data_IF_970865559668
#
_entry.id   IF_970865559668
#
_cell.length_a   1.000
_cell.length_b   1.000
_cell.length_c   1.000
_cell.angle_alpha   90.00
_cell.angle_beta   90.00
_cell.angle_gamma   90.00
#
_symmetry.space_group_name_H-M   'P 1'
#
loop_
_entity.id
_entity.type
_entity.pdbx_description
1 polymer ?
#
# COMPACT_ATOMS: atom_id res chain seq x y z
N UNK A 1 6.33 -19.86 -0.69
CA UNK A 1 6.32 -18.66 -0.04
C UNK A 1 7.12 -18.25 1.41
N UNK A 2 8.05 -18.20 2.00
CA UNK A 2 8.26 -18.10 3.26
C UNK A 2 7.39 -17.62 3.56
N UNK A 3 6.48 -17.92 4.94
CA UNK A 3 5.69 -17.22 5.74
C UNK A 3 6.09 -15.78 6.57
N UNK A 4 7.29 -15.58 6.80
CA UNK A 4 7.61 -14.03 6.83
C UNK A 4 7.42 -13.07 5.64
N UNK A 5 7.51 -13.63 4.04
CA UNK A 5 7.01 -12.81 3.10
C UNK A 5 6.23 -12.06 2.78
N UNK A 6 4.76 -12.80 3.58
CA UNK A 6 3.49 -12.74 3.36
C UNK A 6 2.97 -10.94 3.36
N UNK A 7 3.41 -10.26 4.21
CA UNK A 7 2.64 -9.13 4.86
C UNK A 7 3.28 -8.51 3.48
N UNK A 8 4.38 -8.28 2.42
CA UNK A 8 4.71 -7.43 1.35
C UNK A 8 4.25 -7.88 0.04
N UNK A 9 3.88 -8.85 0.36
CA UNK A 9 2.84 -9.90 -0.88
C UNK A 9 1.77 -9.41 -0.66
N UNK A 10 0.52 -9.24 0.48
CA UNK A 10 -0.06 -8.79 0.73
C UNK A 10 -0.70 -7.24 0.15
N UNK A 11 0.88 -6.56 0.82
CA UNK A 11 0.79 -5.18 0.26
C UNK A 11 0.87 -4.94 -1.07
N UNK A 12 1.46 -5.79 -2.07
CA UNK A 12 1.65 -6.03 -3.32
C UNK A 12 0.39 -5.64 -3.70
N UNK A 13 -0.12 -7.05 -2.94
CA UNK A 13 -1.91 -7.03 -3.97
C UNK A 13 -2.97 -6.25 -3.55
N UNK A 14 -2.60 -5.23 -2.79
CA UNK A 14 -3.82 -4.55 -2.01
C UNK A 14 -3.38 -3.00 -3.23
N UNK A 15 -1.82 -2.64 -3.28
CA UNK A 15 -1.65 -1.70 -4.21
C UNK A 15 -1.83 -2.22 -5.54
N UNK A 16 -1.65 -3.24 -6.16
CA UNK A 16 -2.21 -3.49 -7.61
C UNK A 16 -3.16 -3.57 -7.58
N UNK A 17 -3.90 -3.94 -6.71
CA UNK A 17 -6.23 -3.96 -6.86
C UNK A 17 -6.46 -2.29 -7.09
N UNK A 18 -5.90 -1.66 -6.06
CA UNK A 18 -6.07 -0.40 -5.77
C UNK A 18 -5.85 0.15 -7.53
N UNK A 19 -4.58 -0.17 -7.68
CA UNK A 19 -4.11 0.34 -8.70
C UNK A 19 -4.79 0.49 -10.50
N UNK A 20 -5.47 -0.93 -10.36
CA UNK A 20 -6.02 -1.05 -11.36
C UNK A 20 -7.46 -0.56 -11.59
N UNK A 21 -8.26 -0.53 -10.19
CA UNK A 21 -9.75 -0.08 -9.98
C UNK A 21 -9.24 1.36 -10.07
N UNK A 22 -8.62 2.22 -9.91
CA UNK A 22 -8.06 3.84 -10.00
C UNK A 22 -8.48 4.33 -11.75
N UNK A 23 -7.55 2.63 -12.45
CA UNK A 23 -7.25 2.84 -13.92
C UNK A 23 -8.93 2.76 -14.76
N UNK A 24 -9.45 1.59 -14.34
CA UNK A 24 -10.39 1.32 -14.87
C UNK A 24 -11.85 1.93 -14.37
N UNK A 25 -11.68 2.73 -13.09
CA UNK A 25 -12.84 3.34 -12.47
C UNK A 25 -12.80 4.72 -12.11
N UNK A 26 -12.29 5.40 -12.61
CA UNK A 26 -11.79 6.58 -11.96
C UNK A 26 -12.32 7.16 -11.38
N UNK A 27 -13.42 7.52 -11.95
CA UNK A 27 -14.63 8.51 -11.54
C UNK A 27 -15.54 7.80 -10.28
N UNK A 28 -15.76 6.48 -10.37
CA UNK A 28 -15.83 6.07 -9.51
C UNK A 28 -15.08 5.64 -7.71
N UNK A 29 -14.10 5.52 -8.00
CA UNK A 29 -12.87 5.84 -7.34
C UNK A 29 -12.64 7.58 -6.63
N UNK A 30 -12.99 8.41 -7.65
CA UNK A 30 -13.39 9.91 -6.59
C UNK A 30 -14.58 10.11 -5.93
N UNK A 31 -15.48 9.56 -6.34
CA UNK A 31 -16.89 9.16 -5.64
C UNK A 31 -16.79 8.50 -4.20
N UNK A 32 -16.11 7.66 -4.17
CA UNK A 32 -16.03 6.49 -3.03
C UNK A 32 -14.92 7.42 -2.42
N UNK A 33 -13.85 7.98 -2.26
CA UNK A 33 -13.12 8.62 -2.00
C UNK A 33 -13.31 10.07 -1.34
N UNK A 34 -13.87 10.63 -2.18
CA UNK A 34 -14.53 11.91 -1.35
C UNK A 34 -15.34 11.81 -0.33
N UNK A 35 -15.45 10.54 0.60
CA UNK A 35 -16.36 10.50 1.24
C UNK A 35 -15.51 9.87 2.83
N UNK A 36 -15.97 10.27 3.96
CA UNK A 36 -15.31 10.73 5.14
C UNK A 36 -15.36 8.40 5.08
N UNK A 37 -16.35 7.74 5.81
CA UNK A 37 -16.17 6.79 5.73
C UNK A 37 -15.55 5.99 4.79
N UNK A 38 -15.21 5.95 3.42
CA UNK A 38 -14.29 4.74 2.65
C UNK A 38 -12.89 5.56 3.00
N UNK A 39 -12.73 6.48 2.58
CA UNK A 39 -11.33 7.03 3.37
C UNK A 39 -10.79 6.33 4.59
N UNK A 40 -11.55 6.36 5.94
CA UNK A 40 -10.84 5.94 6.94
C UNK A 40 -11.24 4.22 6.86
N UNK A 41 -11.50 3.20 6.02
CA UNK A 41 -11.67 2.07 5.68
C UNK A 41 -10.32 1.68 5.22
N UNK A 42 -10.09 2.65 4.28
CA UNK A 42 -8.72 2.58 3.58
C UNK A 42 -7.53 2.92 4.33
N UNK A 43 -7.48 3.78 5.15
CA UNK A 43 -6.89 4.39 6.51
C UNK A 43 -6.62 3.00 7.17
N UNK A 44 -7.48 2.17 8.02
CA UNK A 44 -7.34 1.09 8.57
C UNK A 44 -7.00 0.08 8.21
N UNK A 45 -7.05 -0.06 6.40
CA UNK A 45 -6.64 -1.47 5.64
C UNK A 45 -5.12 -1.14 5.84
N UNK A 46 -4.76 0.37 5.36
CA UNK A 46 -3.36 0.85 5.00
C UNK A 46 -2.63 0.36 6.67
N UNK A 47 -3.06 1.13 7.91
CA UNK A 47 -2.60 0.80 9.16
C UNK A 47 -2.16 -0.51 9.57
N UNK A 48 -3.37 -1.13 9.31
CA UNK A 48 -3.03 -2.80 9.70
C UNK A 48 -1.36 -3.50 8.88
N UNK A 49 -2.10 -3.65 7.54
CA UNK A 49 -1.09 -3.57 6.64
C UNK A 49 0.36 -3.16 7.16
N UNK A 50 0.71 -2.16 7.13
CA UNK A 50 1.83 -1.28 7.65
C UNK A 50 2.02 -1.96 8.64
N UNK A 51 1.93 -1.94 9.78
CA UNK A 51 2.10 -2.51 11.44
C UNK A 51 2.34 -3.88 11.31
N UNK A 52 1.77 -4.70 10.32
CA UNK A 52 1.65 -5.96 10.29
C UNK A 52 3.29 -6.40 9.57
N UNK A 53 3.74 -5.26 8.22
CA UNK A 53 4.89 -5.41 7.57
C UNK A 53 6.17 -5.04 8.59
N UNK A 54 5.48 -4.12 10.17
CA UNK A 54 7.00 -3.96 11.11
C UNK A 54 6.76 -4.68 12.29
N UNK A 55 5.70 -5.68 12.19
CA UNK A 55 5.43 -6.70 13.16
C UNK A 55 6.66 -7.91 12.91
N UNK A 56 6.83 -8.76 11.51
CA UNK A 56 7.65 -9.48 11.27
C UNK A 56 8.88 -8.96 11.70
N UNK A 57 9.42 -9.73 12.08
CA UNK A 57 11.12 -9.64 12.42
C UNK A 57 12.05 -9.97 11.34
N UNK A 58 12.91 -9.06 10.82
CA UNK A 58 14.26 -9.36 9.72
C UNK A 58 13.60 -8.26 8.52
N UNK A 59 15.00 -8.10 7.99
CA UNK A 59 15.26 -6.99 6.45
C UNK A 59 14.64 -5.70 6.16
N UNK A 60 15.49 -4.99 5.93
CA UNK A 60 15.29 -3.70 5.47
C UNK A 60 13.94 -3.31 4.56
N UNK A 61 13.76 -4.36 3.76
CA UNK A 61 12.87 -4.54 3.07
C UNK A 61 11.50 -4.42 3.75
N UNK A 62 10.79 -5.04 4.65
CA UNK A 62 9.57 -4.91 5.44
C UNK A 62 9.94 -3.56 5.95
N UNK A 63 10.92 -2.83 6.38
CA UNK A 63 10.65 -1.10 6.89
C UNK A 63 10.39 -0.25 5.81
N UNK A 64 10.86 -0.30 4.62
CA UNK A 64 10.73 0.17 3.14
C UNK A 64 9.10 0.47 2.85
N UNK A 65 8.37 -1.02 3.15
CA UNK A 65 6.81 -0.82 2.88
C UNK A 65 6.06 -0.86 3.55
N UNK A 66 6.21 -1.10 5.25
CA UNK A 66 6.02 -0.77 6.24
C UNK A 66 5.98 0.07 7.20
N UNK A 67 6.53 1.11 6.78
CA UNK A 67 6.29 2.25 7.11
C UNK A 67 5.68 3.74 6.50
N UNK A 68 5.85 3.74 4.91
CA UNK A 68 4.94 4.65 4.12
C UNK A 68 3.66 3.88 4.23
N UNK A 69 3.34 2.75 4.45
CA UNK A 69 1.73 1.98 4.57
C UNK A 69 1.08 2.69 5.63
N UNK A 70 1.99 1.95 7.00
CA UNK A 70 1.36 2.41 8.07
C UNK A 70 1.05 4.01 8.27
N UNK A 71 2.09 5.18 7.45
CA UNK A 71 2.00 6.53 7.68
C UNK A 71 0.80 6.97 6.77
N UNK A 72 0.80 5.96 5.74
CA UNK A 72 -0.28 6.57 4.57
C UNK A 72 -1.87 6.17 5.52
N UNK A 73 -1.96 4.74 5.96
CA UNK A 73 -2.88 4.48 6.87
C UNK A 73 -3.26 5.78 7.73
N UNK A 74 -2.38 6.03 8.94
CA UNK A 74 -2.57 6.31 10.30
C UNK A 74 -2.99 8.33 9.66
N UNK A 75 -2.32 8.46 8.51
CA UNK A 75 -2.88 10.10 8.31
C UNK A 75 -4.55 10.19 7.79
N UNK A 76 -4.75 9.10 7.26
CA UNK A 76 -6.03 8.78 6.36
C UNK A 76 -6.80 8.97 7.73
N UNK A 77 -7.06 8.31 8.41
CA UNK A 77 -7.53 7.93 10.24
C UNK A 77 -7.53 8.62 10.87
N UNK A 78 -6.35 10.06 11.06
CA UNK A 78 -6.68 10.96 11.93
C UNK A 78 -6.73 12.50 11.07
N UNK A 79 -6.56 12.49 10.09
CA UNK A 79 -6.71 13.91 9.21
C UNK A 79 -7.68 13.14 8.01
N UNK A 80 -9.02 12.59 7.96
CA UNK A 80 -9.45 12.44 6.58
C UNK A 80 -10.30 13.20 5.55
N UNK A 81 -10.78 13.90 6.27
CA UNK A 81 -11.04 15.15 5.86
C UNK A 81 -9.61 16.31 5.10
N UNK A 82 -8.61 16.47 5.45
CA UNK A 82 -7.67 16.92 4.57
C UNK A 82 -6.94 16.10 3.75
N UNK A 83 -7.23 14.64 3.74
CA UNK A 83 -6.74 13.21 2.77
C UNK A 83 -7.87 13.60 1.35
N UNK A 84 -9.48 13.69 1.94
CA UNK A 84 -9.95 14.45 1.01
C UNK A 84 -9.69 15.21 -0.32
N UNK A 85 -9.03 16.68 0.52
CA UNK A 85 -8.94 17.49 0.21
C UNK A 85 -7.75 16.97 -0.89
N UNK A 86 -6.35 16.11 -0.52
CA UNK A 86 -5.06 16.03 -1.20
C UNK A 86 -5.74 14.88 -2.29
N UNK A 87 -6.72 13.98 -2.30
CA UNK A 87 -7.03 13.35 -3.05
C UNK A 87 -7.83 13.66 -4.10
N UNK A 88 -8.12 15.09 -4.32
CA UNK A 88 -8.52 16.06 -5.49
C UNK A 88 -7.40 16.70 -6.03
N UNK A 89 -5.97 16.62 -5.48
CA UNK A 89 -5.36 17.61 -6.20
C UNK A 89 -4.56 17.02 -7.36
N UNK A 90 -4.25 15.11 -7.19
CA UNK A 90 -4.06 14.48 -8.45
C UNK A 90 -5.09 13.83 -9.52
N UNK A 91 -4.83 13.80 -10.42
CA UNK A 91 -5.76 12.48 -11.31
C UNK A 91 -5.33 11.46 -10.60
N UNK A 92 -7.04 10.36 -10.90
CA UNK A 92 -7.24 9.08 -10.32
C UNK A 92 -6.13 8.19 -11.26
N UNK A 93 -5.86 8.60 -12.75
CA UNK A 93 -5.22 7.65 -13.35
C UNK A 93 -3.34 7.59 -12.61
N UNK A 94 -2.96 8.89 -12.65
CA UNK A 94 -1.74 9.35 -11.95
C UNK A 94 -1.52 8.88 -10.33
N UNK A 95 -2.57 8.46 -9.59
CA UNK A 95 -2.93 7.58 -8.47
C UNK A 95 -3.07 6.40 -8.85
N UNK A 96 -3.38 5.32 -9.64
CA UNK A 96 -3.58 4.33 -10.27
C UNK A 96 -2.07 4.00 -10.66
N UNK A 97 -1.54 4.99 -11.63
CA UNK A 97 -0.02 3.68 -11.88
C UNK A 97 1.07 4.00 -11.08
N UNK A 98 0.89 5.13 -9.81
CA UNK A 98 1.96 5.25 -8.78
C UNK A 98 1.12 4.36 -7.30
N UNK A 99 0.23 3.77 -7.53
CA UNK A 99 0.07 2.02 -6.87
C UNK A 99 0.87 1.22 -7.53
N UNK A 100 0.53 1.33 -9.15
CA UNK A 100 1.04 -0.39 -9.72
C UNK A 100 2.47 -0.27 -9.54
N UNK A 101 3.38 0.94 -9.91
CA UNK A 101 4.52 0.98 -9.22
C UNK A 101 5.02 0.50 -7.97
N UNK A 102 4.16 1.54 -6.81
CA UNK A 102 4.42 0.65 -5.80
C UNK A 102 4.33 -0.87 -5.73
N UNK A 103 3.02 -1.46 -6.34
CA UNK A 103 3.52 -2.57 -5.91
C UNK A 103 4.49 -3.52 -6.42
N UNK A 104 4.71 -2.54 -7.89
CA UNK A 104 5.80 -3.57 -8.29
C UNK A 104 7.06 -3.40 -8.08
N UNK A 105 7.33 -2.33 -7.13
CA UNK A 105 8.63 -2.23 -6.09
C UNK A 105 8.38 -3.38 -5.09
N UNK A 106 7.03 -3.44 -4.51
CA UNK A 106 6.93 -4.75 -3.52
C UNK A 106 7.18 -6.16 -3.92
N UNK A 107 7.46 -6.40 -5.15
CA UNK A 107 7.37 -7.35 -5.38
C UNK A 107 8.62 -7.77 -6.03
N UNK A 108 9.37 -6.53 -6.60
CA UNK A 108 11.32 -6.65 -6.72
C UNK A 108 11.63 -6.86 -5.26
N UNK A 109 11.26 -5.93 -4.38
CA UNK A 109 11.75 -6.10 -3.13
C UNK A 109 11.59 -7.86 -2.30
N UNK A 110 10.83 -8.60 -3.05
CA UNK A 110 10.64 -9.91 -2.76
C UNK A 110 11.71 -10.45 -3.15
N UNK A 111 11.80 -10.17 -4.55
CA UNK A 111 12.55 -11.27 -5.36
C UNK A 111 14.19 -10.58 -5.11
N UNK A 112 14.57 -9.85 -4.66
CA UNK A 112 15.73 -9.24 -4.06
C UNK A 112 16.32 -9.87 -2.57
N UNK A 113 15.25 -9.39 -1.63
CA UNK A 113 15.23 -10.18 -0.12
C UNK A 113 15.17 -11.81 -0.05
N UNK A 114 14.29 -12.53 -1.46
CA UNK A 114 14.19 -13.88 -1.28
C UNK A 114 15.62 -14.34 -2.11
N UNK A 115 15.90 -13.97 -2.63
CA UNK A 115 17.16 -15.00 -3.39
C UNK A 115 17.97 -14.61 -2.64
N UNK A 116 18.39 -13.90 -1.65
CA UNK A 116 19.04 -13.97 -0.62
C UNK A 116 18.93 -14.99 0.13
N UNK A 117 18.03 -15.59 1.04
CA UNK A 117 17.91 -16.92 2.05
C UNK A 117 18.39 -18.10 1.25
N UNK A 118 18.10 -17.89 -0.15
CA UNK A 118 18.35 -19.37 -0.98
C UNK A 118 19.91 -19.88 -0.95
N UNK A 119 21.46 -18.35 -1.07
CA UNK A 119 22.49 -18.68 -1.49
C UNK A 119 22.99 -19.01 0.28
N UNK A 120 21.90 -18.79 1.15
CA UNK A 120 23.13 -19.26 2.63
C UNK A 120 22.37 -20.57 3.10
N UNK A 121 21.95 -21.40 2.31
CA UNK A 121 21.99 -22.84 2.85
C UNK A 121 22.73 -23.73 1.72
#
# INVERSE_FOLDING_TARGET
MEPSSLPIACSATFLATAGVYHLLAPAHAERLLSRLGPVRIVGAALSVLGAWCLAVPATAAFYLVGVPTLLSGLTRLMAPARMIRVNTWTSRRTHGVLLLLGAAGCVLLLFAFGARTEYVR
#
